data_IF_884166773378
#
_entry.id   IF_884166773378
#
_cell.length_a   1.000
_cell.length_b   1.000
_cell.length_c   1.000
_cell.angle_alpha   90.00
_cell.angle_beta   90.00
_cell.angle_gamma   90.00
#
_symmetry.space_group_name_H-M   'P 1'
#
loop_
_entity.id
_entity.type
_entity.pdbx_description
1 polymer ?
#
# COMPACT_ATOMS: atom_id res chain seq x y z
N UNK A 1 -2.46 -1.88 16.77
CA UNK A 1 -2.16 -1.80 15.75
C UNK A 1 -1.85 -3.39 14.90
N UNK A 2 -0.51 -3.73 14.86
CA UNK A 2 -0.16 -5.08 14.22
C UNK A 2 -0.33 -6.38 15.30
N UNK A 3 -1.05 -6.48 16.55
CA UNK A 3 -1.15 -7.63 17.23
C UNK A 3 -2.33 -8.85 16.51
N UNK A 4 -2.51 -9.73 17.26
CA UNK A 4 -2.84 -10.76 16.90
C UNK A 4 -4.29 -9.95 16.34
N UNK A 5 -5.31 -9.28 17.07
CA UNK A 5 -6.61 -8.93 17.00
C UNK A 5 -6.57 -8.21 15.68
N UNK A 6 -5.33 -7.52 15.32
CA UNK A 6 -5.07 -6.72 14.31
C UNK A 6 -5.35 -7.77 12.96
N UNK A 7 -4.65 -9.12 12.93
CA UNK A 7 -4.55 -10.07 12.02
C UNK A 7 -5.63 -10.80 11.60
N UNK A 8 -6.30 -10.85 12.79
CA UNK A 8 -7.42 -11.76 12.95
C UNK A 8 -8.66 -10.80 12.23
N UNK A 9 -8.87 -9.79 12.16
CA UNK A 9 -9.38 -8.71 11.64
C UNK A 9 -9.31 -8.82 9.73
N UNK A 10 -7.87 -8.73 9.81
CA UNK A 10 -7.14 -8.75 8.44
C UNK A 10 -7.35 -10.18 7.56
N UNK A 11 -7.53 -11.29 8.50
CA UNK A 11 -7.99 -12.57 7.75
C UNK A 11 -9.44 -12.26 6.56
N UNK A 12 -10.09 -11.97 7.00
CA UNK A 12 -11.05 -11.53 6.03
C UNK A 12 -10.72 -11.15 4.40
N UNK A 13 -9.59 -9.83 4.50
CA UNK A 13 -9.22 -9.59 3.24
C UNK A 13 -7.99 -10.31 3.25
N UNK A 14 -7.35 -10.75 3.67
CA UNK A 14 -6.45 -11.83 2.60
C UNK A 14 -7.25 -13.25 1.88
N UNK A 15 -8.18 -14.07 3.19
CA UNK A 15 -8.92 -14.95 1.72
C UNK A 15 -9.73 -14.24 0.61
N UNK A 16 -9.98 -13.23 1.07
CA UNK A 16 -10.79 -12.19 -0.15
C UNK A 16 -10.07 -12.19 -0.98
N UNK A 17 -8.87 -11.98 -0.81
CA UNK A 17 -7.89 -11.34 -1.98
C UNK A 17 -7.00 -13.16 -2.43
N UNK A 18 -6.84 -14.13 -1.72
CA UNK A 18 -6.69 -15.25 -2.29
C UNK A 18 -7.62 -15.72 -2.97
N UNK A 19 -8.53 -16.23 -2.75
CA UNK A 19 -9.68 -16.38 -3.28
C UNK A 19 -10.37 -15.82 -4.80
N UNK A 20 -10.18 -14.44 -4.95
CA UNK A 20 -10.20 -13.63 -6.23
C UNK A 20 -9.01 -14.47 -6.94
N UNK A 21 -7.46 -14.57 -6.39
CA UNK A 21 -6.41 -15.11 -7.23
C UNK A 21 -6.50 -16.39 -7.92
N UNK A 22 -7.15 -17.10 -6.96
CA UNK A 22 -7.57 -18.34 -7.20
C UNK A 22 -8.45 -18.85 -8.40
N UNK A 23 -9.58 -17.69 -8.47
CA UNK A 23 -10.22 -17.42 -9.41
C UNK A 23 -10.13 -17.17 -10.65
N UNK A 24 -9.21 -16.21 -10.78
CA UNK A 24 -8.16 -15.47 -11.64
C UNK A 24 -7.67 -16.64 -12.46
N UNK A 25 -6.91 -17.49 -11.76
CA UNK A 25 -5.88 -18.50 -12.15
C UNK A 25 -6.66 -19.26 -12.91
N UNK A 26 -8.07 -20.21 -12.32
CA UNK A 26 -9.22 -20.63 -12.66
C UNK A 26 -9.58 -20.42 -14.13
N UNK A 27 -10.17 -19.37 -14.04
CA UNK A 27 -10.37 -18.45 -15.16
C UNK A 27 -9.62 -18.39 -16.14
N UNK A 28 -8.55 -18.56 -16.42
CA UNK A 28 -7.47 -18.03 -16.89
C UNK A 28 -6.95 -19.76 -18.08
N UNK A 29 -7.05 -20.94 -17.13
CA UNK A 29 -7.07 -21.73 -17.66
C UNK A 29 -7.94 -23.00 -18.28
N UNK A 30 -9.35 -21.88 -18.39
CA UNK A 30 -10.75 -22.30 -18.77
C UNK A 30 -10.86 -21.79 -20.23
N UNK A 31 -10.38 -20.77 -20.75
CA UNK A 31 -10.21 -20.07 -21.58
C UNK A 31 -9.34 -20.59 -22.81
N UNK A 32 -7.96 -21.03 -22.47
CA UNK A 32 -7.18 -21.17 -23.07
C UNK A 32 -6.07 -22.44 -22.57
N UNK A 33 -6.29 -23.33 -22.97
CA UNK A 33 -5.68 -24.65 -22.93
C UNK A 33 -4.41 -24.62 -23.49
N UNK A 34 -3.20 -24.38 -22.82
CA UNK A 34 -1.79 -24.37 -22.79
C UNK A 34 -1.48 -23.19 -22.73
N UNK A 35 -2.03 -22.12 -22.49
CA UNK A 35 -1.38 -20.88 -21.54
C UNK A 35 -0.52 -20.80 -20.66
N UNK A 36 0.92 -20.16 -20.88
CA UNK A 36 1.65 -20.28 -19.85
C UNK A 36 0.48 -19.23 -18.53
N UNK A 37 0.70 -19.40 -17.35
CA UNK A 37 0.00 -18.53 -16.28
C UNK A 37 1.40 -17.76 -15.78
N UNK A 38 1.22 -16.39 -15.57
CA UNK A 38 2.31 -15.64 -14.56
C UNK A 38 2.14 -15.56 -13.44
N UNK A 39 2.18 -16.48 -12.38
CA UNK A 39 1.54 -16.59 -11.22
C UNK A 39 1.93 -15.77 -10.20
N UNK A 40 3.76 -15.11 -10.50
CA UNK A 40 4.38 -14.23 -9.73
C UNK A 40 3.80 -13.03 -10.15
N UNK A 41 3.28 -12.21 -11.12
CA UNK A 41 2.39 -11.32 -11.43
C UNK A 41 1.22 -11.21 -10.59
N UNK A 42 0.38 -12.45 -10.44
CA UNK A 42 -0.79 -12.40 -9.74
C UNK A 42 -0.56 -13.12 -8.17
N UNK A 43 0.30 -12.82 -7.87
CA UNK A 43 0.64 -13.12 -6.49
C UNK A 43 1.34 -11.09 -6.20
N UNK A 44 1.71 -10.40 -6.44
CA UNK A 44 2.08 -9.34 -6.70
C UNK A 44 0.68 -8.50 -6.79
N UNK A 45 -0.11 -8.81 -7.72
CA UNK A 45 -1.36 -7.62 -7.52
C UNK A 45 -2.01 -8.06 -6.15
N UNK A 46 -2.09 -9.13 -5.76
CA UNK A 46 -2.98 -10.02 -4.70
C UNK A 46 -2.18 -9.16 -3.46
N UNK A 47 -1.29 -9.18 -3.13
CA UNK A 47 -0.57 -9.01 -2.01
C UNK A 47 -0.27 -7.76 -1.91
N UNK A 48 -0.54 -6.48 -3.01
CA UNK A 48 -0.81 -4.95 -3.42
C UNK A 48 -2.34 -4.97 -3.06
N UNK A 49 -3.30 -5.20 -3.42
CA UNK A 49 -4.83 -5.31 -3.13
C UNK A 49 -5.08 -5.44 -1.72
N UNK A 50 -4.61 -6.47 -1.38
CA UNK A 50 -4.08 -6.65 0.13
C UNK A 50 -3.48 -5.84 1.27
N UNK A 51 -2.50 -5.22 0.93
CA UNK A 51 -1.66 -4.14 1.61
C UNK A 51 -3.28 -2.53 1.40
N UNK A 52 -3.29 -2.33 0.10
CA UNK A 52 -4.02 -1.15 -0.03
C UNK A 52 -5.17 -1.36 1.03
N UNK A 53 -5.85 -2.26 0.70
CA UNK A 53 -7.09 -2.39 1.50
C UNK A 53 -6.65 -2.72 2.85
N UNK A 54 -6.03 -2.73 3.53
CA UNK A 54 -5.43 -3.27 4.67
C UNK A 54 -5.24 -1.62 5.49
N UNK A 55 -4.23 -0.89 4.68
CA UNK A 55 -3.95 0.44 5.01
C UNK A 55 -4.74 1.80 4.79
N UNK A 56 -5.45 1.31 3.92
CA UNK A 56 -5.90 2.58 3.14
C UNK A 56 -7.43 2.27 2.91
N UNK A 57 -7.98 1.07 2.99
CA UNK A 57 -9.29 0.25 2.67
C UNK A 57 -9.76 0.47 0.77
N UNK A 58 -8.77 0.60 0.57
CA UNK A 58 -8.88 0.85 -0.95
C UNK A 58 -8.09 -0.58 -2.05
N UNK A 59 -8.71 -0.80 -2.84
CA UNK A 59 -7.80 -2.15 -4.34
C UNK A 59 -7.21 -1.26 -4.98
N UNK A 60 -5.81 -1.50 -4.94
CA UNK A 60 -4.96 -1.30 -5.92
C UNK A 60 -5.25 -1.02 -7.69
N UNK A 61 -5.68 -2.22 -7.72
CA UNK A 61 -5.80 -3.13 -9.32
C UNK A 61 -7.24 -2.91 -9.75
N UNK A 62 -8.27 -2.42 -8.95
CA UNK A 62 -9.32 -2.88 -9.32
C UNK A 62 -10.31 -2.01 -9.04
N UNK A 63 -9.84 -0.40 -8.25
CA UNK A 63 -10.45 0.80 -8.72
C UNK A 63 -10.31 1.35 -9.57
N UNK A 64 -11.17 1.91 -10.67
CA UNK A 64 -11.51 2.58 -12.11
C UNK A 64 -10.90 4.12 -11.48
N UNK A 65 -10.51 4.99 -11.95
CA UNK A 65 -10.50 6.24 -11.92
C UNK A 65 -8.58 7.11 -12.03
N UNK A 66 -8.97 8.23 -12.13
CA UNK A 66 -7.62 9.16 -12.50
C UNK A 66 -6.66 8.59 -11.18
N UNK A 67 -7.39 8.71 -10.18
CA UNK A 67 -6.47 8.72 -8.63
C UNK A 67 -6.00 7.01 -7.99
N UNK A 68 -7.08 5.96 -8.73
CA UNK A 68 -6.63 5.02 -8.22
C UNK A 68 -5.69 4.64 -9.42
N UNK A 69 -5.46 5.15 -10.92
CA UNK A 69 -4.66 4.95 -11.58
C UNK A 69 -3.12 5.18 -11.21
N UNK A 70 -3.31 6.36 -10.44
CA UNK A 70 -2.33 6.99 -9.89
C UNK A 70 -1.37 6.31 -8.86
N UNK A 71 -2.68 6.05 -7.90
CA UNK A 71 -1.99 5.12 -6.71
C UNK A 71 -1.37 3.99 -7.23
N UNK A 72 -2.09 3.27 -8.42
CA UNK A 72 -1.34 2.18 -9.02
C UNK A 72 -0.37 2.72 -9.55
N UNK A 73 0.05 3.02 -10.09
CA UNK A 73 1.44 3.89 -10.68
C UNK A 73 2.21 3.76 -9.61
N UNK A 74 2.19 4.45 -8.56
CA UNK A 74 2.68 4.82 -7.29
C UNK A 74 3.45 3.38 -6.63
N UNK A 75 2.28 2.52 -6.36
CA UNK A 75 2.21 0.83 -6.14
C UNK A 75 3.42 0.11 -6.96
N UNK A 76 3.51 0.24 -8.20
CA UNK A 76 4.31 -0.31 -8.85
C UNK A 76 5.27 0.06 -9.08
N UNK A 77 5.91 1.43 -9.13
CA UNK A 77 7.03 2.51 -8.63
C UNK A 77 7.49 1.65 -7.55
N UNK A 78 6.86 1.76 -6.41
CA UNK A 78 7.85 1.20 -4.89
C UNK A 78 8.17 -0.20 -5.24
N UNK A 79 6.94 -1.10 -6.00
CA UNK A 79 7.88 -2.25 -5.98
C UNK A 79 8.68 -2.88 -6.78
N UNK A 80 8.91 -1.94 -8.00
CA UNK A 80 10.28 -1.92 -8.67
C UNK A 80 11.43 -1.18 -8.05
N UNK A 81 11.50 -0.25 -7.13
CA UNK A 81 12.55 0.55 -6.48
C UNK A 81 13.03 -0.91 -5.38
N UNK A 82 11.89 -1.23 -4.88
CA UNK A 82 12.12 -2.49 -3.74
C UNK A 82 13.11 -3.67 -4.09
N UNK A 83 12.54 -4.13 -5.46
CA UNK A 83 13.36 -5.38 -6.21
C UNK A 83 14.88 -5.00 -6.42
N UNK A 84 15.37 -3.57 -6.50
CA UNK A 84 16.50 -3.14 -7.24
C UNK A 84 17.29 -3.27 -6.20
N UNK A 85 18.90 -4.08 -6.08
CA UNK A 85 20.02 -3.27 -5.39
C UNK A 85 20.27 -2.02 -5.67
N UNK A 86 20.72 -1.06 -4.78
CA UNK A 86 21.66 -0.17 -4.97
C UNK A 86 22.87 -0.07 -4.53
N UNK A 87 23.61 0.04 -5.57
CA UNK A 87 24.86 0.01 -4.97
C UNK A 87 25.48 0.94 -4.19
N UNK A 88 25.13 1.97 -4.02
CA UNK A 88 25.69 2.97 -2.86
C UNK A 88 25.10 2.03 -1.14
N UNK A 89 24.36 1.24 -1.02
CA UNK A 89 24.38 0.31 0.12
C UNK A 89 25.46 -0.60 -0.26
N UNK A 90 26.17 -1.18 -0.74
CA UNK A 90 27.62 -1.74 -0.86
C UNK A 90 28.30 -1.42 -0.87
N UNK A 91 28.73 0.16 -1.30
CA UNK A 91 29.52 0.76 -1.82
C UNK A 91 29.39 2.30 -1.26
N UNK A 92 29.68 2.26 0.17
CA UNK A 92 29.04 3.84 1.10
C UNK A 92 30.51 5.14 0.00
N UNK A 93 31.41 4.62 -0.47
CA UNK A 93 31.95 6.09 -0.83
C UNK A 93 31.34 6.71 -1.92
N UNK A 94 30.58 5.97 -2.57
CA UNK A 94 30.25 6.44 -4.06
C UNK A 94 28.44 6.79 -3.75
N UNK A 95 28.02 6.25 -2.99
CA UNK A 95 26.41 6.60 -2.31
C UNK A 95 26.08 7.40 -2.64
N UNK A 96 27.22 9.18 -2.30
CA UNK A 96 26.61 10.13 -2.86
C UNK A 96 25.94 10.60 -4.26
N UNK A 97 27.24 9.71 -5.19
CA UNK A 97 26.87 10.02 -6.80
C UNK A 97 25.54 9.40 -7.08
N UNK A 98 24.79 8.44 -6.21
CA UNK A 98 23.09 7.92 -6.80
C UNK A 98 23.52 7.28 -7.99
N UNK A 99 24.03 6.86 -7.95
CA UNK A 99 24.69 6.27 -9.65
C UNK A 99 23.25 5.62 -10.81
N UNK A 100 22.65 5.01 -10.29
CA UNK A 100 21.05 4.19 -10.47
C UNK A 100 20.04 4.96 -10.24
N UNK A 101 20.30 6.75 -9.75
CA UNK A 101 18.97 7.02 -9.43
C UNK A 101 18.00 6.63 -8.40
N UNK A 102 18.63 5.85 -8.00
CA UNK A 102 17.26 5.25 -6.91
C UNK A 102 16.77 5.93 -6.15
N UNK A 103 17.83 6.47 -5.35
CA UNK A 103 17.19 7.57 -4.25
C UNK A 103 16.72 8.79 -4.76
N UNK A 104 17.04 9.32 -5.42
CA UNK A 104 16.33 10.54 -5.89
C UNK A 104 14.99 9.71 -6.56
N UNK A 105 14.85 8.53 -6.80
CA UNK A 105 13.16 8.24 -7.40
C UNK A 105 12.57 7.86 -6.43
N UNK A 106 13.42 7.11 -5.38
CA UNK A 106 12.36 6.90 -3.92
C UNK A 106 12.07 8.11 -3.55
N UNK A 107 12.84 9.47 -3.41
CA UNK A 107 12.32 10.45 -3.01
C UNK A 107 11.31 11.35 -3.65
N UNK A 108 11.53 11.07 -4.93
CA UNK A 108 10.25 11.47 -6.02
C UNK A 108 8.51 10.91 -5.54
N UNK A 109 9.09 9.50 -5.52
CA UNK A 109 8.17 8.56 -4.90
C UNK A 109 7.45 9.42 -4.06
N UNK A 110 8.09 9.14 -2.98
CA UNK A 110 7.70 9.80 -1.58
C UNK A 110 7.07 11.11 -1.45
N UNK A 111 7.43 11.93 -1.96
CA UNK A 111 6.48 13.15 -2.54
C UNK A 111 5.02 12.72 -2.99
N UNK A 112 4.76 12.03 -4.10
CA UNK A 112 3.54 11.32 -4.26
C UNK A 112 2.49 10.76 -3.38
N UNK A 113 3.14 9.56 -2.44
CA UNK A 113 2.51 8.98 -1.15
C UNK A 113 1.89 10.14 -0.38
N UNK A 114 3.35 10.90 0.30
CA UNK A 114 2.92 12.44 1.22
C UNK A 114 1.45 12.98 0.53
N UNK A 115 1.69 13.35 -0.34
CA UNK A 115 0.33 14.06 -0.63
C UNK A 115 -0.82 13.74 -0.90
N UNK A 116 -0.57 12.05 -1.19
CA UNK A 116 -1.90 11.35 -1.42
C UNK A 116 -2.72 11.17 0.20
N UNK A 117 -1.77 10.79 1.07
CA UNK A 117 -1.77 10.47 2.45
C UNK A 117 -2.24 12.05 3.15
N UNK A 118 -1.93 12.92 2.69
CA UNK A 118 -2.19 14.17 3.31
C UNK A 118 -3.52 14.45 2.81
N UNK A 119 -4.04 14.20 1.89
CA UNK A 119 -5.59 14.52 1.22
C UNK A 119 -6.21 13.18 2.04
N UNK A 120 -5.79 12.05 1.75
CA UNK A 120 -6.65 11.11 3.15
C UNK A 120 -7.07 11.56 4.46
N UNK A 121 -5.90 12.12 4.83
CA UNK A 121 -6.53 12.81 6.42
C UNK A 121 -7.06 13.74 6.34
N UNK A 122 -6.77 14.62 5.47
CA UNK A 122 -8.21 15.73 5.64
C UNK A 122 -9.14 15.19 5.03
N UNK A 123 -9.64 14.29 4.06
CA UNK A 123 -10.74 13.45 4.26
C UNK A 123 -11.16 13.05 5.04
N UNK A 124 -10.34 12.35 6.08
CA UNK A 124 -10.72 11.57 7.46
C UNK A 124 -11.36 12.62 8.33
N UNK A 125 -10.74 13.77 8.39
CA UNK A 125 -11.05 14.60 9.36
C UNK A 125 -12.48 15.62 9.00
N UNK A 126 -12.45 15.64 7.96
CA UNK A 126 -13.81 16.39 7.00
C UNK A 126 -14.76 15.06 7.45
N UNK A 127 -14.50 13.72 7.48
CA UNK A 127 -15.80 12.47 7.33
C UNK A 127 -15.61 12.35 9.19
N UNK A 128 -15.45 13.15 10.19
CA UNK A 128 -15.27 13.21 11.35
C UNK A 128 -17.06 12.50 12.02
N UNK A 129 -18.05 12.00 11.80
CA UNK A 129 -19.36 11.50 12.11
C UNK A 129 -20.01 10.52 10.65
N UNK A 130 -19.22 9.78 10.57
CA UNK A 130 -20.09 8.33 9.23
C UNK A 130 -18.92 7.56 9.33
N UNK A 131 -18.97 6.79 10.35
CA UNK A 131 -18.48 5.54 9.83
C UNK A 131 -18.42 4.90 8.88
N UNK A 132 -18.58 5.05 7.56
CA UNK A 132 -19.11 3.61 6.39
C UNK A 132 -18.25 2.52 6.49
N UNK A 133 -18.42 1.52 7.36
CA UNK A 133 -17.37 0.80 7.11
C UNK A 133 -16.58 -0.15 8.14
N UNK A 134 -15.62 -0.66 8.04
CA UNK A 134 -14.61 -1.40 8.52
C UNK A 134 -13.29 -0.29 8.74
N UNK A 135 -13.06 -0.58 9.70
CA UNK A 135 -11.59 0.47 10.26
C UNK A 135 -10.39 -0.01 9.94
N UNK A 136 -9.61 0.85 8.82
CA UNK A 136 -8.69 0.83 8.64
C UNK A 136 -7.29 1.18 9.31
N UNK A 137 -6.44 0.98 8.79
CA UNK A 137 -5.13 1.28 9.67
C UNK A 137 -4.63 2.88 9.75
N UNK A 138 -5.34 3.39 8.98
CA UNK A 138 -5.43 4.98 8.71
C UNK A 138 -6.14 5.61 10.15
N UNK A 139 -7.30 5.23 10.28
CA UNK A 139 -8.75 4.97 10.89
C UNK A 139 -7.74 5.09 12.55
N UNK A 140 -7.38 3.98 12.42
CA UNK A 140 -6.80 3.69 13.84
C UNK A 140 -5.41 4.60 14.15
N UNK A 141 -4.40 4.66 13.58
CA UNK A 141 -3.94 5.69 13.52
C UNK A 141 -4.46 7.38 14.29
N UNK A 142 -5.26 7.44 13.72
CA UNK A 142 -5.84 9.14 13.40
C UNK A 142 -6.45 9.18 14.81
N UNK A 143 -6.85 7.66 15.44
CA UNK A 143 -7.52 7.66 16.98
C UNK A 143 -6.52 7.17 18.08
N UNK A 144 -5.55 7.28 17.15
CA UNK A 144 -4.61 7.20 18.45
C UNK A 144 -4.07 9.01 18.67
N UNK A 145 -3.63 9.81 17.34
CA UNK A 145 -3.78 11.05 17.32
C UNK A 145 -4.51 12.02 18.15
N UNK A 146 -5.28 11.37 17.78
CA UNK A 146 -6.61 12.41 19.11
C UNK A 146 -6.92 11.63 20.21
N UNK A 147 -5.74 11.19 20.77
CA UNK A 147 -6.30 10.67 22.17
C UNK A 147 -5.74 11.59 22.91
N UNK A 148 -5.54 10.81 24.80
CA UNK A 148 -5.10 11.46 25.45
C UNK A 148 -3.40 11.76 25.36
N UNK A 149 -3.24 13.13 25.47
CA UNK A 149 -2.14 14.17 25.78
C UNK A 149 -0.52 13.72 25.95
N UNK A 150 -0.49 12.24 26.99
CA UNK A 150 0.56 11.64 26.97
C UNK A 150 1.47 11.09 25.62
N UNK A 151 0.76 10.95 24.49
CA UNK A 151 1.33 9.82 23.30
C UNK A 151 0.57 10.35 22.39
N UNK A 152 0.59 12.01 22.04
CA UNK A 152 -0.51 12.56 20.91
C UNK A 152 0.73 12.24 19.72
N UNK A 153 0.59 11.61 18.86
CA UNK A 153 1.35 11.43 17.10
C UNK A 153 0.85 12.91 16.22
N UNK A 154 1.79 13.45 16.02
CA UNK A 154 2.11 14.29 15.16
C UNK A 154 1.46 13.76 13.64
N UNK A 155 1.45 14.86 12.81
CA UNK A 155 0.86 14.20 11.03
C UNK A 155 1.59 13.34 10.51
N UNK A 156 2.97 13.85 10.77
CA UNK A 156 4.33 13.55 10.26
C UNK A 156 4.22 11.83 10.72
N UNK A 157 3.65 12.11 12.20
CA UNK A 157 4.34 10.19 12.61
C UNK A 157 3.27 9.80 11.72
N UNK A 158 2.05 10.39 11.72
CA UNK A 158 0.62 9.42 11.04
C UNK A 158 1.53 9.23 9.64
N UNK A 159 1.75 9.89 8.80
CA UNK A 159 2.41 9.65 7.40
C UNK A 159 3.59 8.83 7.70
N UNK A 160 4.81 8.72 8.39
CA UNK A 160 5.45 8.11 8.40
C UNK A 160 4.97 6.43 8.93
N UNK A 161 4.49 6.47 9.71
CA UNK A 161 3.74 4.71 9.66
C UNK A 161 3.20 4.24 8.58
N UNK A 162 2.52 4.87 7.31
CA UNK A 162 1.55 4.63 6.74
C UNK A 162 2.50 4.21 5.07
N UNK A 163 4.35 5.03 5.21
CA UNK A 163 4.77 4.80 4.25
C UNK A 163 5.59 3.38 4.15
#
# INVERSE_FOLDING_TARGET
MLGNKALESWAAVQRNEVDRMSRSIHASGRGRKGEPVMLGGMLIYAMANMIGRVILSRRVFETKGSEANEFKAMVVELMTLAAQVNIGDFLPAVAWMDLQGLEARMKKLHKKFDRVLSRMVLEHEASKGEPEGRPDLLDAVMAIRDGPEEEKLTDDNVKALLW
#
